data_IF_207270801884
#
_entry.id   IF_207270801884
#
_cell.length_a   1.000
_cell.length_b   1.000
_cell.length_c   1.000
_cell.angle_alpha   90.00
_cell.angle_beta   90.00
_cell.angle_gamma   90.00
#
_symmetry.space_group_name_H-M   'P 1'
#
loop_
_entity.id
_entity.type
_entity.pdbx_description
1 polymer ?
#
# COMPACT_ATOMS: atom_id res chain seq x y z
N UNK A 1 -11.75 -24.12 -48.25
CA UNK A 1 -12.28 -23.15 -48.83
C UNK A 1 -13.86 -23.56 -47.91
N UNK A 2 -14.46 -22.56 -47.54
CA UNK A 2 -15.89 -22.22 -47.07
C UNK A 2 -15.73 -22.17 -45.17
N UNK A 3 -16.50 -20.86 -45.23
CA UNK A 3 -17.04 -20.25 -43.99
C UNK A 3 -18.18 -20.46 -44.01
N UNK A 4 -19.15 -20.40 -42.56
CA UNK A 4 -20.07 -20.20 -42.29
C UNK A 4 -20.23 -18.91 -41.28
N UNK A 5 -20.82 -17.78 -42.04
CA UNK A 5 -22.35 -17.47 -41.78
C UNK A 5 -22.56 -17.10 -40.63
N UNK A 6 -22.75 -15.29 -40.17
CA UNK A 6 -23.21 -15.19 -39.09
C UNK A 6 -24.68 -15.06 -39.02
N UNK A 7 -24.99 -15.62 -38.26
CA UNK A 7 -27.31 -14.89 -37.81
C UNK A 7 -26.22 -13.93 -37.04
N UNK A 8 -27.37 -12.75 -36.81
CA UNK A 8 -28.29 -12.37 -37.47
C UNK A 8 -29.16 -11.87 -35.94
N UNK A 9 -28.84 -10.35 -35.79
CA UNK A 9 -29.71 -9.70 -34.94
C UNK A 9 -29.90 -8.22 -35.46
N UNK A 10 -31.61 -8.66 -35.75
CA UNK A 10 -32.27 -7.36 -36.41
C UNK A 10 -32.47 -6.34 -35.55
N UNK A 11 -31.74 -4.93 -36.34
CA UNK A 11 -32.03 -3.80 -35.35
C UNK A 11 -33.27 -3.40 -36.52
N UNK A 12 -34.69 -2.93 -35.49
CA UNK A 12 -35.65 -2.75 -36.27
C UNK A 12 -35.38 -1.17 -36.61
N UNK A 13 -35.97 -0.88 -37.94
CA UNK A 13 -35.55 0.14 -38.47
C UNK A 13 -37.10 0.71 -38.11
N UNK A 14 -37.15 1.68 -36.80
CA UNK A 14 -38.36 2.54 -37.01
C UNK A 14 -38.98 3.35 -37.69
N UNK A 15 -40.23 3.60 -38.01
CA UNK A 15 -40.32 4.13 -39.37
C UNK A 15 -41.13 5.84 -38.72
N UNK A 16 -40.31 6.94 -38.35
CA UNK A 16 -40.89 7.78 -38.11
C UNK A 16 -40.36 9.04 -38.82
N UNK A 17 -39.53 9.47 -40.00
CA UNK A 17 -39.24 10.35 -40.67
C UNK A 17 -40.44 10.63 -41.84
N UNK A 18 -41.46 11.21 -41.18
CA UNK A 18 -42.50 11.63 -41.71
C UNK A 18 -43.48 13.09 -40.61
N UNK A 19 -42.25 13.60 -40.84
CA UNK A 19 -43.10 15.32 -39.73
C UNK A 19 -42.01 16.23 -39.35
N UNK A 20 -41.26 16.72 -39.89
CA UNK A 20 -40.15 17.90 -39.27
C UNK A 20 -40.38 19.35 -40.17
N UNK A 21 -41.32 19.81 -39.67
CA UNK A 21 -41.05 21.04 -40.17
C UNK A 21 -40.28 22.22 -39.38
N UNK A 22 -39.50 22.64 -39.98
CA UNK A 22 -38.22 23.11 -39.11
C UNK A 22 -39.37 24.67 -39.62
N UNK A 23 -39.72 25.16 -38.40
CA UNK A 23 -40.24 26.13 -38.26
C UNK A 23 -38.28 27.20 -37.75
N UNK A 24 -38.29 28.21 -38.32
CA UNK A 24 -37.34 28.76 -37.96
C UNK A 24 -37.35 29.61 -36.70
N UNK A 25 -36.32 29.14 -35.80
CA UNK A 25 -36.80 29.97 -34.50
C UNK A 25 -36.59 31.85 -34.22
N UNK A 26 -36.99 32.36 -33.88
CA UNK A 26 -37.04 34.29 -33.69
C UNK A 26 -36.02 34.08 -32.95
N UNK A 27 -35.34 35.31 -33.18
CA UNK A 27 -34.10 36.31 -32.11
C UNK A 27 -34.10 35.56 -30.41
N UNK A 28 -35.50 36.65 -30.02
CA UNK A 28 -35.78 36.40 -28.88
C UNK A 28 -36.08 34.66 -27.88
N UNK A 29 -36.08 33.93 -29.01
CA UNK A 29 -35.88 32.56 -28.26
C UNK A 29 -34.89 31.73 -28.62
N UNK A 30 -33.91 32.51 -28.62
CA UNK A 30 -31.91 31.99 -28.81
C UNK A 30 -31.75 32.21 -27.36
N UNK A 31 -32.03 33.59 -27.34
CA UNK A 31 -31.51 34.18 -25.63
C UNK A 31 -31.94 33.29 -24.71
N UNK A 32 -33.22 32.63 -25.14
CA UNK A 32 -33.53 32.09 -23.55
C UNK A 32 -33.24 30.67 -23.20
N UNK A 33 -32.68 30.07 -24.71
CA UNK A 33 -32.23 28.91 -24.53
C UNK A 33 -30.19 29.10 -23.74
N UNK A 34 -29.79 30.41 -24.59
CA UNK A 34 -28.25 30.43 -23.64
C UNK A 34 -28.10 30.60 -22.05
N UNK A 35 -29.82 31.09 -21.64
CA UNK A 35 -30.07 31.78 -20.15
C UNK A 35 -30.12 30.33 -19.20
N UNK A 36 -30.55 29.19 -20.42
CA UNK A 36 -30.67 28.04 -19.61
C UNK A 36 -29.39 27.11 -19.55
N UNK A 37 -28.62 27.36 -20.17
CA UNK A 37 -27.41 26.42 -20.20
C UNK A 37 -25.94 26.48 -19.23
N UNK A 38 -26.83 27.91 -18.78
CA UNK A 38 -26.15 28.72 -17.41
C UNK A 38 -26.37 28.20 -16.13
N UNK A 39 -27.30 27.18 -16.10
CA UNK A 39 -27.92 26.78 -14.20
C UNK A 39 -28.38 25.51 -14.04
N UNK A 40 -27.45 24.72 -13.98
CA UNK A 40 -27.37 23.51 -13.47
C UNK A 40 -26.22 22.67 -13.76
N UNK A 41 -25.57 21.68 -12.89
CA UNK A 41 -25.48 21.81 -11.51
C UNK A 41 -24.26 21.86 -11.03
N UNK A 42 -23.87 22.95 -9.95
CA UNK A 42 -22.75 22.33 -9.13
C UNK A 42 -22.78 21.28 -7.94
N UNK A 43 -22.72 20.25 -9.32
CA UNK A 43 -22.11 18.83 -8.34
C UNK A 43 -20.68 18.66 -8.43
N UNK A 44 -19.91 18.97 -8.41
CA UNK A 44 -18.26 18.97 -8.36
C UNK A 44 -18.08 18.32 -6.58
N UNK A 45 -18.66 17.17 -6.75
CA UNK A 45 -18.07 16.63 -5.50
C UNK A 45 -16.56 16.13 -5.67
N UNK A 46 -15.76 17.00 -4.68
CA UNK A 46 -14.58 16.49 -4.92
C UNK A 46 -14.35 14.94 -4.57
N UNK A 47 -13.45 14.20 -5.67
CA UNK A 47 -13.71 13.00 -5.28
C UNK A 47 -12.63 13.01 -4.05
N UNK A 48 -13.44 12.13 -3.27
CA UNK A 48 -12.77 11.25 -1.77
C UNK A 48 -11.38 11.00 -2.60
N UNK A 49 -10.10 11.65 -2.27
CA UNK A 49 -9.16 10.70 -2.90
C UNK A 49 -8.90 9.32 -2.03
N UNK A 50 -9.33 8.69 -1.55
CA UNK A 50 -8.68 7.29 -0.97
C UNK A 50 -7.34 6.54 -2.07
N UNK A 51 -6.79 6.65 -1.42
CA UNK A 51 -5.09 6.85 -2.07
C UNK A 51 -4.20 7.34 -1.78
N UNK A 52 -4.55 8.28 -0.27
CA UNK A 52 -3.25 9.12 0.13
C UNK A 52 -1.82 8.80 0.92
N UNK A 53 -2.38 7.39 1.70
CA UNK A 53 -1.29 6.89 2.48
C UNK A 53 -0.27 6.12 1.69
N UNK A 54 -0.05 5.63 1.39
CA UNK A 54 1.21 5.14 0.29
C UNK A 54 2.06 5.87 -0.59
N UNK A 55 1.13 7.07 -0.83
CA UNK A 55 2.02 8.03 -1.64
C UNK A 55 2.18 9.11 -0.52
N UNK A 56 2.37 8.70 0.94
CA UNK A 56 2.91 9.72 1.90
C UNK A 56 3.54 9.14 2.92
N UNK A 57 3.74 8.05 3.18
CA UNK A 57 5.40 7.18 3.49
C UNK A 57 6.30 6.98 2.52
N UNK A 58 5.97 6.30 1.33
CA UNK A 58 6.74 6.56 0.44
C UNK A 58 7.53 7.93 0.04
N UNK A 59 6.75 8.87 0.08
CA UNK A 59 7.52 10.33 0.18
C UNK A 59 8.47 10.80 1.18
N UNK A 60 7.84 10.33 2.56
CA UNK A 60 8.86 10.77 3.58
C UNK A 60 10.30 9.43 3.20
N UNK A 61 10.12 8.63 2.59
CA UNK A 61 11.28 7.84 2.67
C UNK A 61 12.20 8.28 1.75
N UNK A 62 11.31 8.67 0.19
CA UNK A 62 12.06 9.69 -0.72
C UNK A 62 12.89 10.69 -0.28
N UNK A 63 12.15 11.33 0.43
CA UNK A 63 12.70 12.72 0.88
C UNK A 63 13.84 12.51 1.82
N UNK A 64 14.01 11.29 2.21
CA UNK A 64 14.65 11.51 3.69
C UNK A 64 16.00 10.55 2.95
N UNK A 65 15.65 9.46 2.25
CA UNK A 65 17.15 8.39 1.59
C UNK A 65 17.12 8.61 0.21
N UNK A 66 16.17 9.39 -0.64
CA UNK A 66 16.21 9.57 -1.93
C UNK A 66 15.89 8.26 -2.56
N UNK A 67 15.26 7.08 -2.10
CA UNK A 67 14.30 6.14 -2.77
C UNK A 67 13.52 5.29 -1.41
N UNK A 68 12.98 4.37 -1.82
CA UNK A 68 11.75 3.54 -0.89
C UNK A 68 11.96 2.14 -0.88
N UNK A 69 12.68 1.79 -2.13
CA UNK A 69 13.07 0.44 -2.59
C UNK A 69 13.89 -0.32 -1.65
N UNK A 70 14.32 0.40 -1.09
CA UNK A 70 15.02 -0.83 -0.34
C UNK A 70 13.90 -1.09 1.17
N UNK A 71 13.25 -0.36 1.31
CA UNK A 71 12.85 -0.43 2.72
C UNK A 71 11.48 -2.04 2.22
N UNK A 72 10.78 -1.38 1.15
CA UNK A 72 9.82 -2.36 -0.04
C UNK A 72 10.13 -3.42 -0.26
N UNK A 73 11.75 -3.92 -0.50
CA UNK A 73 12.20 -5.01 -0.66
C UNK A 73 12.50 -5.85 1.08
N UNK A 74 13.19 -4.96 2.35
CA UNK A 74 12.98 -5.41 3.03
C UNK A 74 11.61 -6.09 4.02
N UNK A 75 10.85 -5.14 3.30
CA UNK A 75 9.30 -5.04 4.00
C UNK A 75 8.63 -6.64 3.45
N UNK A 76 9.18 -6.71 1.88
CA UNK A 76 8.11 -7.63 1.27
C UNK A 76 8.96 -9.23 1.65
N UNK A 77 10.38 -8.61 1.68
CA UNK A 77 11.23 -10.55 2.41
C UNK A 77 10.97 -10.80 3.56
N UNK A 78 10.82 -9.43 5.07
CA UNK A 78 9.79 -10.47 5.73
C UNK A 78 9.29 -10.73 5.92
N UNK A 79 7.76 -10.43 5.23
CA UNK A 79 6.54 -11.01 5.19
C UNK A 79 6.25 -12.18 4.52
N UNK A 80 7.19 -12.79 3.18
CA UNK A 80 7.64 -13.83 2.68
C UNK A 80 7.79 -15.13 3.65
N UNK A 81 9.36 -14.12 4.09
CA UNK A 81 9.97 -15.29 4.68
C UNK A 81 9.20 -16.08 6.04
N UNK A 82 8.66 -14.92 6.50
CA UNK A 82 7.61 -15.56 8.22
C UNK A 82 6.17 -16.32 7.20
N UNK A 83 5.71 -15.89 6.04
CA UNK A 83 4.75 -16.88 5.83
C UNK A 83 4.73 -18.22 5.38
N UNK A 84 6.44 -18.50 5.33
CA UNK A 84 6.79 -19.89 4.92
C UNK A 84 7.70 -20.60 6.35
N UNK A 85 7.34 -19.80 6.98
CA UNK A 85 8.21 -20.22 8.04
C UNK A 85 9.82 -20.19 8.14
N UNK A 86 10.50 -19.26 7.18
CA UNK A 86 12.06 -19.83 6.76
C UNK A 86 12.89 -18.96 7.83
N UNK A 87 12.91 -19.52 8.67
CA UNK A 87 14.07 -19.15 9.92
C UNK A 87 14.83 -18.14 10.00
N UNK A 88 15.85 -18.86 8.77
CA UNK A 88 17.02 -18.16 8.36
C UNK A 88 16.84 -16.98 7.54
N UNK A 89 15.94 -16.85 6.72
CA UNK A 89 15.66 -16.05 5.99
C UNK A 89 15.51 -15.01 7.14
N UNK A 90 14.18 -14.84 7.73
CA UNK A 90 14.11 -13.85 9.13
C UNK A 90 15.22 -13.09 9.75
N UNK A 91 16.04 -14.18 10.60
CA UNK A 91 17.22 -14.14 10.92
C UNK A 91 18.23 -13.28 10.33
N UNK A 92 18.12 -13.75 8.81
CA UNK A 92 19.01 -12.47 8.05
C UNK A 92 18.48 -10.74 8.26
N UNK A 93 17.21 -10.72 8.60
CA UNK A 93 16.66 -9.27 8.25
C UNK A 93 16.70 -8.98 9.93
N UNK A 94 17.54 -9.37 10.59
CA UNK A 94 17.51 -8.84 12.27
C UNK A 94 19.25 -8.11 12.04
N UNK A 95 19.15 -6.80 12.91
CA UNK A 95 20.03 -6.35 13.43
C UNK A 95 20.19 -6.93 14.99
N UNK A 96 21.52 -7.52 14.85
CA UNK A 96 22.40 -8.02 16.04
C UNK A 96 22.79 -7.31 17.00
N UNK A 97 23.42 -6.69 18.20
CA UNK A 97 22.44 -7.94 19.06
C UNK A 97 20.83 -7.45 19.01
N UNK A 98 19.94 -8.12 19.17
CA UNK A 98 18.02 -8.33 18.89
C UNK A 98 18.02 -7.96 20.04
N UNK A 99 17.23 -7.00 20.23
CA UNK A 99 16.64 -6.65 21.95
C UNK A 99 15.21 -7.33 22.01
N UNK A 100 14.92 -8.02 23.19
CA UNK A 100 13.54 -9.04 22.99
C UNK A 100 13.05 -8.56 24.63
N UNK A 101 11.62 -8.75 24.60
CA UNK A 101 11.26 -8.93 26.16
C UNK A 101 10.23 -10.23 25.87
N UNK A 102 10.32 -11.19 27.23
CA UNK A 102 9.73 -12.25 26.72
C UNK A 102 9.27 -12.51 28.03
N UNK A 103 8.05 -12.92 28.51
CA UNK A 103 7.45 -13.07 29.70
C UNK A 103 7.59 -11.39 30.96
N UNK A 104 8.07 -10.78 29.65
CA UNK A 104 7.96 -9.62 30.78
C UNK A 104 9.22 -9.24 31.00
N UNK A 105 10.38 -10.31 30.96
CA UNK A 105 12.12 -10.00 31.28
C UNK A 105 12.40 -9.64 29.84
N UNK A 106 13.61 -8.57 29.74
CA UNK A 106 14.55 -8.24 28.88
C UNK A 106 15.33 -9.23 28.88
N UNK A 107 15.40 -9.79 27.38
CA UNK A 107 16.47 -10.42 26.92
C UNK A 107 17.38 -9.81 25.52
N UNK A 108 18.29 -10.33 25.28
CA UNK A 108 19.31 -10.37 24.48
C UNK A 108 19.52 -11.54 23.18
N UNK A 109 19.41 -11.19 22.48
CA UNK A 109 19.57 -12.29 21.11
C UNK A 109 21.10 -12.05 20.29
N UNK A 110 21.85 -12.57 20.57
CA UNK A 110 23.30 -12.54 19.80
C UNK A 110 23.61 -12.17 18.95
N UNK A 111 23.21 -13.77 18.40
CA UNK A 111 23.35 -13.51 16.80
C UNK A 111 22.20 -14.56 16.15
N UNK A 112 22.69 -15.09 14.66
CA UNK A 112 21.18 -15.18 14.10
C UNK A 112 21.13 -16.91 14.51
N UNK A 113 22.46 -17.88 14.62
CA UNK A 113 21.86 -19.17 15.50
C UNK A 113 21.01 -19.32 16.38
N UNK A 114 21.53 -18.24 17.18
CA UNK A 114 20.44 -18.21 18.17
C UNK A 114 19.35 -17.82 18.35
N UNK A 115 18.95 -16.76 17.02
CA UNK A 115 17.48 -16.01 16.74
C UNK A 115 16.50 -17.61 16.08
N UNK A 116 17.17 -18.02 15.40
CA UNK A 116 17.06 -19.55 14.77
C UNK A 116 16.59 -20.61 15.51
N UNK A 117 17.46 -20.66 16.63
CA UNK A 117 17.01 -21.78 17.91
C UNK A 117 15.89 -21.29 18.86
N UNK A 118 15.60 -20.14 18.51
CA UNK A 118 14.54 -19.57 19.62
C UNK A 118 13.77 -19.17 19.07
N UNK A 119 13.58 -19.16 17.50
CA UNK A 119 12.34 -18.92 16.34
C UNK A 119 11.24 -18.79 17.34
N UNK A 120 10.52 -19.79 18.01
CA UNK A 120 9.10 -19.92 18.05
C UNK A 120 8.82 -19.14 19.31
N UNK A 121 9.62 -18.46 19.67
CA UNK A 121 9.53 -17.91 21.14
C UNK A 121 9.73 -16.38 20.51
N UNK A 122 10.13 -16.37 19.78
CA UNK A 122 10.20 -14.88 19.23
C UNK A 122 9.22 -14.82 18.02
N UNK A 123 9.14 -15.10 16.95
CA UNK A 123 7.83 -15.04 16.01
C UNK A 123 6.82 -16.26 16.68
N UNK A 124 6.13 -15.64 17.57
CA UNK A 124 5.22 -16.33 17.75
C UNK A 124 4.24 -16.17 16.72
N UNK A 125 2.44 -17.60 16.70
CA UNK A 125 1.55 -16.88 16.10
C UNK A 125 1.22 -15.55 15.93
N UNK A 126 1.08 -14.73 17.37
CA UNK A 126 0.34 -13.48 17.20
C UNK A 126 1.12 -12.67 16.35
N UNK A 127 2.68 -12.59 16.73
CA UNK A 127 3.83 -11.82 15.65
C UNK A 127 3.62 -12.13 13.92
N UNK A 128 3.32 -13.35 13.97
CA UNK A 128 3.51 -14.13 12.61
C UNK A 128 2.19 -13.19 12.18
N UNK A 129 0.97 -13.35 12.57
CA UNK A 129 -0.11 -13.04 12.26
C UNK A 129 -0.30 -11.06 12.11
N UNK A 130 0.94 -10.48 13.19
CA UNK A 130 1.12 -8.91 13.23
C UNK A 130 2.02 -8.80 12.01
N UNK A 131 2.93 -9.69 11.73
CA UNK A 131 3.52 -9.10 10.45
C UNK A 131 3.10 -9.15 8.97
N UNK A 132 2.22 -10.58 9.24
CA UNK A 132 1.81 -10.40 7.59
C UNK A 132 -0.14 -9.97 7.40
N UNK A 133 -0.04 -9.11 8.35
CA UNK A 133 -1.17 -8.50 8.39
C UNK A 133 -1.33 -6.95 8.60
N UNK A 134 0.01 -6.69 8.05
CA UNK A 134 0.59 -5.33 8.48
C UNK A 134 0.44 -4.80 6.93
N UNK A 135 -0.48 -3.83 6.79
CA UNK A 135 -0.47 -2.88 5.63
C UNK A 135 0.19 -2.41 5.45
N UNK A 136 1.05 -2.17 3.79
CA UNK A 136 2.10 -0.98 3.57
C UNK A 136 1.55 0.50 3.93
N UNK A 137 0.38 0.58 3.05
CA UNK A 137 0.17 1.80 3.35
C UNK A 137 -0.44 2.89 5.04
N UNK A 138 -0.36 1.74 5.26
CA UNK A 138 -0.66 2.23 6.84
C UNK A 138 0.84 2.59 7.70
N UNK A 139 1.70 2.22 7.53
CA UNK A 139 2.77 2.20 7.57
C UNK A 139 3.22 4.11 7.90
N UNK A 140 3.89 4.32 9.28
CA UNK A 140 4.75 5.40 9.40
C UNK A 140 6.05 5.59 9.63
N UNK A 141 6.45 6.73 9.22
CA UNK A 141 8.39 6.95 9.62
C UNK A 141 8.46 7.62 11.17
N UNK A 142 8.81 7.12 12.14
CA UNK A 142 9.27 7.77 13.54
C UNK A 142 10.37 7.78 13.51
N UNK A 143 10.95 9.34 13.01
CA UNK A 143 12.31 9.34 12.79
C UNK A 143 13.23 8.53 11.65
N UNK A 144 13.78 7.20 12.19
CA UNK A 144 14.28 6.47 11.30
C UNK A 144 13.51 4.39 11.66
N UNK A 145 12.74 4.72 12.52
CA UNK A 145 11.91 3.71 13.16
C UNK A 145 10.51 3.42 12.05
N UNK A 146 10.21 2.00 11.98
CA UNK A 146 8.74 1.90 11.71
C UNK A 146 8.45 0.63 12.57
N UNK A 147 7.59 0.79 13.02
CA UNK A 147 6.86 0.23 14.07
C UNK A 147 5.40 0.06 13.38
N UNK A 148 5.04 -1.45 13.33
CA UNK A 148 4.53 -2.44 12.80
C UNK A 148 3.19 -2.11 13.91
N UNK A 149 1.63 -2.14 13.10
CA UNK A 149 0.62 -1.83 14.16
C UNK A 149 0.50 -2.83 15.23
N UNK A 150 0.03 -2.16 16.12
CA UNK A 150 0.25 -3.33 17.83
C UNK A 150 1.65 -3.04 18.24
N UNK A 151 2.97 -2.60 17.74
CA UNK A 151 3.46 -2.23 18.24
C UNK A 151 4.77 -2.97 18.81
N UNK A 152 4.96 -4.22 18.37
CA UNK A 152 5.48 -5.51 18.87
C UNK A 152 7.31 -5.52 17.86
N UNK A 153 6.56 -5.03 16.63
CA UNK A 153 7.87 -5.51 15.79
C UNK A 153 7.86 -3.98 15.56
N UNK A 154 9.55 -3.89 15.59
CA UNK A 154 10.29 -2.28 14.58
C UNK A 154 11.35 -2.66 13.61
N UNK A 155 10.99 -2.03 12.65
CA UNK A 155 12.47 -2.15 11.52
C UNK A 155 13.10 -0.73 11.66
N UNK A 156 14.49 -0.59 11.58
CA UNK A 156 15.10 0.46 11.60
C UNK A 156 15.91 0.61 10.66
N UNK A 157 16.22 1.90 9.94
CA UNK A 157 16.89 2.08 8.63
C UNK A 157 18.57 2.20 8.99
N UNK A 158 19.26 1.68 8.37
CA UNK A 158 20.96 1.96 8.76
C UNK A 158 21.58 2.08 7.61
N UNK A 159 22.30 3.15 7.37
CA UNK A 159 23.37 3.74 6.27
C UNK A 159 24.32 3.03 6.38
N UNK A 160 24.82 2.87 5.16
CA UNK A 160 26.56 2.26 4.82
C UNK A 160 27.35 3.17 5.28
N UNK A 161 27.40 4.79 5.25
CA UNK A 161 28.51 6.07 5.22
C UNK A 161 27.32 6.88 5.38
N UNK A 162 27.81 8.13 5.42
CA UNK A 162 27.47 9.74 5.76
C UNK A 162 26.58 10.18 4.87
N UNK A 163 26.73 9.52 3.04
CA UNK A 163 26.08 9.76 2.39
C UNK A 163 24.23 9.06 2.58
N UNK A 164 24.62 7.99 3.40
CA UNK A 164 22.94 7.53 3.17
C UNK A 164 22.38 6.95 1.77
N UNK A 165 23.07 7.22 1.00
CA UNK A 165 23.01 6.58 -0.35
C UNK A 165 22.43 5.11 -0.73
N UNK A 166 22.88 4.38 0.37
CA UNK A 166 22.65 2.68 0.75
C UNK A 166 22.12 2.66 2.09
N UNK A 167 20.97 1.92 2.10
CA UNK A 167 20.04 1.99 3.50
C UNK A 167 19.44 0.51 3.54
N UNK A 168 19.72 0.29 4.33
CA UNK A 168 19.11 -1.54 5.18
C UNK A 168 17.90 -1.02 5.74
N UNK A 169 17.46 -2.01 6.01
CA UNK A 169 16.05 -1.82 6.76
C UNK A 169 16.26 -3.74 7.49
N UNK A 170 16.37 -3.19 9.14
CA UNK A 170 16.11 -4.33 9.88
C UNK A 170 15.43 -4.35 10.83
N UNK A 171 15.06 -5.62 11.50
CA UNK A 171 14.14 -5.76 12.99
C UNK A 171 15.31 -5.46 13.95
N UNK A 172 15.08 -4.16 14.59
CA UNK A 172 15.70 -3.67 16.05
C UNK A 172 15.11 -4.14 16.88
N UNK A 173 13.67 -4.74 17.06
CA UNK A 173 13.32 -4.64 18.61
C UNK A 173 11.71 -5.98 18.42
N UNK A 174 11.77 -6.97 19.18
CA UNK A 174 10.31 -7.45 19.64
C UNK A 174 9.66 -7.63 20.44
N UNK A 175 8.72 -7.52 20.45
CA UNK A 175 7.59 -7.68 21.98
C UNK A 175 6.76 -9.05 21.71
N UNK A 176 7.11 -10.26 21.85
CA UNK A 176 6.44 -10.81 21.58
C UNK A 176 5.28 -10.95 22.62
N UNK A 177 5.17 -10.08 23.58
CA UNK A 177 4.18 -10.60 24.89
C UNK A 177 3.08 -9.36 24.72
N UNK A 178 3.52 -8.17 23.83
CA UNK A 178 2.43 -7.05 23.52
C UNK A 178 2.90 -5.86 24.23
N UNK A 179 3.40 -4.73 23.69
CA UNK A 179 3.49 -3.37 23.92
C UNK A 179 2.57 -2.70 25.35
#
# INVERSE_FOLDING_TARGET
MTKPQTQGLRCRLNRDIRNFSIRLLSPSEIVLFVRLLLALPLLLHPAMALGQDDQSFNRQLEERYGGHESFTAAFSALQDAVLVEDREAVAALVNYPLRVTINGDRDTIGNPDEFVDRYDALITPDIAQLILGQDYDELTLDGNIVMFDGGDVWMRSYCTDSSCEVVYWLIRGLDPDGA
#
